data_IF_256608697805
#
_entry.id   IF_256608697805
#
_cell.length_a   1.000
_cell.length_b   1.000
_cell.length_c   1.000
_cell.angle_alpha   90.00
_cell.angle_beta   90.00
_cell.angle_gamma   90.00
#
_symmetry.space_group_name_H-M   'P 1'
#
loop_
_entity.id
_entity.type
_entity.pdbx_description
1 polymer ?
#
# COMPACT_ATOMS: atom_id res chain seq x y z
N UNK A 1 -50.27 -8.38 -15.56
CA UNK A 1 -50.73 -6.88 -14.84
C UNK A 1 -51.85 -6.40 -15.31
N UNK A 2 -52.91 -6.03 -15.42
CA UNK A 2 -54.08 -4.39 -15.90
C UNK A 2 -53.03 -2.95 -15.12
N UNK A 3 -52.47 -2.55 -16.35
CA UNK A 3 -52.22 -1.22 -16.23
C UNK A 3 -53.72 -0.19 -16.03
N UNK A 4 -53.33 1.10 -15.17
CA UNK A 4 -54.30 1.79 -14.83
C UNK A 4 -54.55 2.73 -15.98
N UNK A 5 -55.93 3.20 -16.15
CA UNK A 5 -56.74 4.03 -17.53
C UNK A 5 -57.27 5.04 -16.45
N UNK A 6 -57.13 6.22 -16.82
CA UNK A 6 -58.12 7.15 -16.35
C UNK A 6 -58.37 8.17 -17.67
N UNK A 7 -59.64 8.32 -17.38
CA UNK A 7 -60.19 9.52 -18.43
C UNK A 7 -60.62 10.88 -17.75
N UNK A 8 -59.78 11.62 -18.10
CA UNK A 8 -60.27 13.05 -17.93
C UNK A 8 -61.23 13.81 -18.96
N UNK A 9 -61.78 14.60 -17.94
CA UNK A 9 -63.15 15.78 -18.46
C UNK A 9 -62.69 17.08 -18.06
N UNK A 10 -62.23 18.28 -18.79
CA UNK A 10 -62.15 19.52 -18.80
C UNK A 10 -62.91 20.04 -18.00
N UNK A 11 -63.37 20.60 -16.42
CA UNK A 11 -64.26 21.81 -15.70
C UNK A 11 -63.65 23.15 -16.87
N UNK A 12 -65.36 23.28 -17.09
CA UNK A 12 -65.73 24.93 -17.08
C UNK A 12 -65.90 25.63 -16.55
N UNK A 13 -65.66 26.76 -16.89
CA UNK A 13 -65.69 27.94 -15.62
C UNK A 13 -66.19 29.30 -16.42
N UNK A 14 -67.51 29.78 -16.00
CA UNK A 14 -68.21 30.80 -17.00
C UNK A 14 -68.41 31.85 -15.32
N UNK A 15 -67.71 33.04 -15.48
CA UNK A 15 -68.28 34.35 -15.06
C UNK A 15 -69.43 34.73 -15.51
N UNK A 16 -70.91 34.56 -14.96
CA UNK A 16 -71.88 35.09 -14.96
C UNK A 16 -71.80 36.76 -15.29
N UNK A 17 -72.50 37.52 -16.13
CA UNK A 17 -72.46 38.72 -16.41
C UNK A 17 -71.18 39.33 -16.81
N UNK A 18 -69.92 38.87 -17.20
CA UNK A 18 -68.52 39.20 -16.91
C UNK A 18 -68.12 40.58 -17.43
N UNK A 19 -69.15 41.20 -18.38
CA UNK A 19 -68.58 42.71 -18.92
C UNK A 19 -69.62 43.55 -18.18
N UNK A 20 -70.79 43.24 -17.24
CA UNK A 20 -71.08 43.99 -16.15
C UNK A 20 -70.49 44.38 -15.10
N UNK A 21 -69.90 42.66 -14.33
CA UNK A 21 -68.77 43.29 -13.23
C UNK A 21 -67.79 43.29 -13.85
N UNK A 22 -66.87 43.48 -15.16
CA UNK A 22 -65.73 44.21 -15.11
C UNK A 22 -66.41 46.08 -15.12
N UNK A 23 -67.10 46.03 -15.96
CA UNK A 23 -67.80 47.68 -15.54
C UNK A 23 -67.98 48.10 -14.39
N UNK A 24 -68.70 47.09 -13.63
CA UNK A 24 -69.09 48.01 -12.04
C UNK A 24 -67.40 48.15 -11.30
N UNK A 25 -66.61 47.42 -11.38
CA UNK A 25 -65.19 47.33 -11.01
C UNK A 25 -64.43 48.74 -11.62
N UNK A 26 -64.99 49.01 -12.50
CA UNK A 26 -64.19 49.63 -13.43
C UNK A 26 -65.01 51.49 -13.16
N UNK A 27 -65.98 51.28 -12.83
CA UNK A 27 -67.16 52.63 -12.37
C UNK A 27 -66.59 52.98 -10.91
N UNK A 28 -66.14 51.73 -10.05
CA UNK A 28 -65.92 51.86 -8.56
C UNK A 28 -64.36 52.67 -8.39
N UNK A 29 -63.78 51.96 -9.53
CA UNK A 29 -62.22 52.82 -9.71
C UNK A 29 -62.46 53.94 -9.97
N UNK A 30 -63.00 54.21 -10.76
CA UNK A 30 -63.62 55.67 -11.58
C UNK A 30 -63.42 56.97 -10.77
N UNK A 31 -64.35 56.16 -9.83
CA UNK A 31 -65.37 57.55 -8.60
C UNK A 31 -64.23 57.36 -7.75
N UNK A 32 -63.20 56.90 -7.29
CA UNK A 32 -62.17 56.81 -5.90
C UNK A 32 -60.91 56.95 -6.64
N UNK A 33 -60.71 56.88 -7.41
CA UNK A 33 -58.84 56.84 -7.99
C UNK A 33 -58.67 58.46 -7.49
N UNK A 34 -59.09 59.20 -7.12
CA UNK A 34 -58.42 60.58 -7.17
C UNK A 34 -59.36 61.39 -6.06
N UNK A 35 -59.93 60.54 -5.36
CA UNK A 35 -61.02 60.93 -4.23
C UNK A 35 -59.80 61.27 -3.38
N UNK A 36 -60.34 62.95 -2.32
CA UNK A 36 -59.53 62.67 -1.13
C UNK A 36 -60.60 63.36 0.16
N UNK A 37 -60.27 62.33 1.22
CA UNK A 37 -60.79 62.38 2.40
C UNK A 37 -60.88 63.76 2.58
N UNK A 38 -61.59 64.23 3.28
CA UNK A 38 -62.11 65.72 4.12
C UNK A 38 -62.44 65.17 5.63
N UNK A 39 -62.40 66.38 6.43
CA UNK A 39 -62.25 66.62 8.25
C UNK A 39 -64.20 66.47 7.90
N UNK A 40 -64.67 66.74 6.89
CA UNK A 40 -66.26 66.73 6.97
C UNK A 40 -67.05 65.28 6.55
N UNK A 41 -66.01 64.41 5.34
CA UNK A 41 -66.79 63.37 5.16
C UNK A 41 -66.07 61.72 5.91
N UNK A 42 -65.44 62.38 6.41
CA UNK A 42 -64.33 61.11 7.88
C UNK A 42 -65.08 59.84 8.08
N UNK A 43 -66.76 60.27 8.17
CA UNK A 43 -67.36 59.44 9.18
C UNK A 43 -67.75 58.35 7.95
N UNK A 44 -68.28 58.98 6.51
CA UNK A 44 -69.46 58.41 5.61
C UNK A 44 -67.78 57.61 4.86
N UNK A 45 -67.07 58.04 4.60
CA UNK A 45 -65.81 57.54 4.11
C UNK A 45 -65.40 56.46 4.92
N UNK A 46 -65.23 56.26 6.34
CA UNK A 46 -65.05 54.99 6.96
C UNK A 46 -65.93 53.80 6.37
N UNK A 47 -67.17 54.15 6.05
CA UNK A 47 -68.34 53.25 5.53
C UNK A 47 -68.24 52.70 4.45
N UNK A 48 -67.72 53.55 3.55
CA UNK A 48 -67.41 53.36 2.17
C UNK A 48 -66.04 52.41 2.06
N UNK A 49 -65.05 52.77 2.89
CA UNK A 49 -64.34 51.47 2.91
C UNK A 49 -64.31 50.19 3.75
N UNK A 50 -64.91 49.97 4.21
CA UNK A 50 -65.57 49.20 5.09
C UNK A 50 -66.22 48.17 3.82
N UNK A 51 -67.02 48.96 2.75
CA UNK A 51 -67.92 48.08 1.89
C UNK A 51 -67.29 47.84 1.28
N UNK A 52 -66.24 48.69 0.23
CA UNK A 52 -65.01 47.95 -0.50
C UNK A 52 -63.76 47.07 -0.40
N UNK A 53 -63.60 47.22 1.15
CA UNK A 53 -62.82 45.81 1.56
C UNK A 53 -63.70 44.85 1.85
N UNK A 54 -65.20 44.67 1.70
CA UNK A 54 -65.94 43.28 1.85
C UNK A 54 -66.19 43.06 0.56
N UNK A 55 -66.46 44.03 -0.54
CA UNK A 55 -66.51 43.31 -1.85
C UNK A 55 -65.13 43.11 -2.37
N UNK A 56 -63.95 43.52 -1.92
CA UNK A 56 -62.56 42.75 -2.57
C UNK A 56 -62.25 41.45 -1.91
N UNK A 57 -63.01 41.22 -0.53
CA UNK A 57 -62.83 40.39 0.22
C UNK A 57 -63.84 38.69 -0.80
N UNK A 58 -65.26 39.81 -0.97
CA UNK A 58 -65.79 38.07 -1.79
C UNK A 58 -65.53 37.63 -2.88
N UNK A 59 -64.74 38.90 -3.56
CA UNK A 59 -64.48 38.67 -4.99
C UNK A 59 -63.28 37.40 -4.89
N UNK A 60 -62.48 37.38 -3.78
CA UNK A 60 -61.29 36.85 -3.24
C UNK A 60 -61.65 35.36 -2.88
N UNK A 61 -62.90 35.18 -1.52
CA UNK A 61 -63.38 34.09 -1.22
C UNK A 61 -63.82 33.03 -1.92
N UNK A 62 -64.46 34.11 -3.60
CA UNK A 62 -65.38 33.00 -4.42
C UNK A 62 -63.99 32.64 -5.22
N UNK A 63 -62.88 33.43 -5.67
CA UNK A 63 -62.32 32.54 -6.25
C UNK A 63 -61.40 31.62 -5.71
N UNK A 64 -61.17 31.48 -4.18
CA UNK A 64 -60.64 29.94 -3.30
C UNK A 64 -61.48 29.33 -3.55
N UNK A 65 -62.89 29.53 -3.57
CA UNK A 65 -64.19 28.33 -3.41
C UNK A 65 -64.02 27.53 -5.00
N UNK A 66 -64.22 28.16 -5.77
CA UNK A 66 -64.27 28.16 -7.07
C UNK A 66 -62.95 27.21 -7.43
N UNK A 67 -61.57 27.61 -7.24
CA UNK A 67 -60.64 26.97 -7.28
C UNK A 67 -60.04 26.17 -6.89
N UNK A 68 -60.53 25.89 -4.98
CA UNK A 68 -61.05 23.89 -4.40
C UNK A 68 -61.66 23.53 -5.05
N UNK A 69 -62.77 24.05 -5.43
CA UNK A 69 -64.21 23.06 -6.91
C UNK A 69 -63.15 22.61 -7.43
N UNK A 70 -62.65 23.06 -8.38
CA UNK A 70 -61.76 23.13 -9.16
C UNK A 70 -60.27 21.47 -9.52
N UNK A 71 -59.79 21.84 -7.99
CA UNK A 71 -59.02 21.14 -7.62
C UNK A 71 -59.35 19.98 -6.70
N UNK A 72 -60.37 19.71 -6.37
CA UNK A 72 -60.88 18.95 -5.60
C UNK A 72 -61.08 17.29 -5.88
N UNK A 73 -61.82 17.10 -7.59
CA UNK A 73 -61.68 15.81 -8.13
C UNK A 73 -59.88 15.25 -8.57
N UNK A 74 -58.70 16.41 -8.48
CA UNK A 74 -57.70 15.90 -8.80
C UNK A 74 -56.97 15.44 -7.00
N UNK A 75 -57.24 16.46 -6.66
CA UNK A 75 -56.74 15.85 -5.55
C UNK A 75 -57.67 14.59 -4.39
N UNK A 76 -58.44 14.41 -4.78
CA UNK A 76 -59.65 13.23 -4.53
C UNK A 76 -58.89 11.69 -5.22
N UNK A 77 -58.75 12.12 -6.64
CA UNK A 77 -57.84 11.25 -7.71
C UNK A 77 -56.38 10.77 -7.18
N UNK A 78 -55.83 11.91 -6.71
CA UNK A 78 -54.25 11.59 -5.96
C UNK A 78 -54.25 10.86 -4.75
N UNK A 79 -55.00 11.14 -4.03
CA UNK A 79 -55.33 10.62 -2.76
C UNK A 79 -55.56 8.71 -2.84
N UNK A 80 -56.91 8.51 -3.51
CA UNK A 80 -57.17 7.04 -3.36
C UNK A 80 -56.04 6.42 -4.58
N UNK A 81 -55.43 6.88 -5.72
CA UNK A 81 -54.44 6.20 -6.20
C UNK A 81 -53.71 6.02 -5.24
N UNK A 82 -52.69 7.14 -4.25
CA UNK A 82 -51.94 6.73 -3.15
C UNK A 82 -52.35 5.61 -1.99
N UNK A 83 -53.59 5.68 -1.42
CA UNK A 83 -54.15 5.31 -0.46
C UNK A 83 -54.20 3.44 -0.99
N UNK A 84 -55.00 3.80 -2.70
CA UNK A 84 -54.77 1.94 -3.38
C UNK A 84 -53.88 1.42 -3.15
N UNK A 85 -52.21 1.89 -3.79
CA UNK A 85 -51.31 1.99 -3.91
C UNK A 85 -50.38 1.59 -2.93
N UNK A 86 -50.81 2.31 -1.72
CA UNK A 86 -49.65 1.80 -0.46
C UNK A 86 -49.49 0.13 0.13
N UNK A 87 -50.44 -0.40 -0.12
CA UNK A 87 -50.31 -1.73 0.26
C UNK A 87 -49.76 -2.75 -0.72
N UNK A 88 -49.61 -2.13 -2.07
CA UNK A 88 -48.63 -2.85 -2.84
C UNK A 88 -47.23 -1.86 -2.82
N UNK A 89 -46.82 -0.95 -2.09
CA UNK A 89 -45.79 -0.37 -1.89
C UNK A 89 -44.84 -1.28 -0.92
N UNK A 90 -46.22 -1.79 0.00
CA UNK A 90 -45.73 -2.41 2.07
C UNK A 90 -44.95 -3.72 0.56
N UNK A 91 -45.77 -4.76 0.10
CA UNK A 91 -45.59 -5.76 -0.23
C UNK A 91 -44.41 -5.73 -1.73
N UNK A 92 -43.74 -4.88 -2.25
CA UNK A 92 -42.80 -4.76 -2.96
C UNK A 92 -41.91 -4.52 -2.30
N UNK A 93 -41.43 -3.68 -1.19
CA UNK A 93 -40.66 -3.45 0.28
C UNK A 93 -40.50 -4.56 0.62
N UNK A 94 -41.43 -5.52 1.10
CA UNK A 94 -41.19 -7.08 1.96
C UNK A 94 -40.22 -7.83 0.74
N UNK A 95 -40.61 -7.97 -0.25
CA UNK A 95 -40.53 -8.93 -0.95
C UNK A 95 -38.88 -8.45 -1.85
N UNK A 96 -38.32 -7.37 -1.35
CA UNK A 96 -37.32 -6.90 -1.84
C UNK A 96 -36.28 -6.98 -0.67
N UNK A 97 -36.58 -6.66 0.47
CA UNK A 97 -36.03 -7.27 1.69
C UNK A 97 -35.88 -8.58 1.84
N UNK A 98 -37.05 -9.58 1.60
CA UNK A 98 -36.87 -10.81 1.70
C UNK A 98 -35.56 -11.33 0.59
N UNK A 99 -35.99 -11.11 -0.66
CA UNK A 99 -35.32 -11.54 -1.77
C UNK A 99 -33.56 -11.41 -1.35
N UNK A 100 -33.35 -9.83 -0.31
CA UNK A 100 -31.83 -9.40 -0.43
C UNK A 100 -31.16 -10.03 0.43
N UNK A 101 -32.47 -10.65 1.93
CA UNK A 101 -31.92 -11.41 2.78
C UNK A 101 -31.49 -13.03 2.24
N UNK A 102 -32.49 -13.35 1.37
CA UNK A 102 -32.37 -14.69 0.36
C UNK A 102 -30.97 -14.63 0.18
N UNK A 103 -30.42 -13.57 -0.67
CA UNK A 103 -29.23 -13.38 -1.59
C UNK A 103 -27.77 -13.46 -0.70
N UNK A 104 -27.85 -12.99 0.29
CA UNK A 104 -26.54 -12.61 1.14
C UNK A 104 -26.67 -14.01 1.95
N UNK A 105 -27.98 -14.66 2.43
CA UNK A 105 -27.52 -16.09 3.23
C UNK A 105 -27.30 -17.39 2.23
N UNK A 106 -27.77 -16.95 1.11
CA UNK A 106 -27.29 -17.86 0.06
C UNK A 106 -25.29 -17.70 -0.01
N UNK A 107 -25.32 -16.23 -0.23
CA UNK A 107 -23.60 -15.90 -0.34
C UNK A 107 -23.33 -16.67 1.16
N UNK A 108 -23.90 -16.60 2.43
CA UNK A 108 -22.74 -16.96 3.23
C UNK A 108 -23.13 -18.88 3.30
N UNK A 109 -23.57 -19.41 2.66
CA UNK A 109 -23.97 -20.72 2.59
C UNK A 109 -22.65 -21.06 1.96
N UNK A 110 -22.72 -20.37 0.49
CA UNK A 110 -21.89 -20.68 -0.58
C UNK A 110 -20.38 -20.63 0.39
N UNK A 111 -19.78 -19.33 0.68
CA UNK A 111 -18.99 -19.30 1.30
C UNK A 111 -18.31 -20.51 2.22
N UNK A 112 -19.35 -20.91 3.38
CA UNK A 112 -19.35 -22.03 4.51
C UNK A 112 -18.91 -23.13 3.31
N UNK A 113 -19.67 -23.64 2.66
CA UNK A 113 -19.32 -24.15 1.77
C UNK A 113 -17.81 -24.52 1.31
N UNK A 114 -17.54 -23.74 0.77
CA UNK A 114 -16.03 -23.77 -0.10
C UNK A 114 -15.00 -23.54 1.28
N UNK A 115 -15.28 -22.88 2.75
CA UNK A 115 -14.45 -22.76 3.24
C UNK A 115 -14.43 -24.28 4.26
N UNK A 116 -15.55 -24.82 4.19
CA UNK A 116 -15.10 -26.49 4.64
C UNK A 116 -14.58 -26.96 3.62
N UNK A 117 -14.79 -27.04 2.28
CA UNK A 117 -14.22 -28.06 1.60
C UNK A 117 -12.63 -28.35 1.30
N UNK A 118 -11.69 -26.74 1.51
CA UNK A 118 -10.70 -26.17 1.81
C UNK A 118 -10.12 -26.58 3.18
N UNK A 119 -10.58 -26.31 4.45
CA UNK A 119 -10.39 -26.94 5.83
C UNK A 119 -10.07 -28.46 5.49
N UNK A 120 -11.11 -29.01 5.07
CA UNK A 120 -10.57 -30.69 4.76
C UNK A 120 -9.49 -30.93 4.37
N UNK A 121 -9.66 -30.35 2.69
CA UNK A 121 -8.43 -30.62 2.21
C UNK A 121 -6.76 -30.13 2.99
N UNK A 122 -7.18 -29.00 3.26
CA UNK A 122 -5.94 -28.58 4.15
C UNK A 122 -5.42 -29.29 5.26
N UNK A 123 -6.74 -29.65 6.22
CA UNK A 123 -5.99 -30.64 7.14
C UNK A 123 -5.35 -32.30 6.45
N UNK A 124 -5.60 -32.60 5.24
CA UNK A 124 -4.90 -33.62 4.61
C UNK A 124 -3.69 -33.20 4.62
N UNK A 125 -2.59 -31.88 4.37
CA UNK A 125 -1.40 -31.44 4.54
C UNK A 125 -1.10 -30.62 6.15
N UNK A 126 -1.86 -31.23 7.38
CA UNK A 126 -1.84 -30.47 8.12
C UNK A 126 -1.02 -28.78 8.11
N UNK A 127 -2.01 -27.96 7.05
CA UNK A 127 -2.39 -26.58 6.66
C UNK A 127 -3.19 -25.95 7.72
N UNK A 128 -3.05 -24.55 7.92
CA UNK A 128 -3.83 -23.80 8.50
C UNK A 128 -5.23 -23.69 7.71
N UNK A 129 -6.52 -23.72 7.48
CA UNK A 129 -7.52 -23.40 6.52
C UNK A 129 -7.65 -21.80 6.45
N UNK A 130 -7.22 -20.94 7.43
CA UNK A 130 -6.90 -19.46 7.27
C UNK A 130 -6.39 -19.04 6.47
N UNK A 131 -5.40 -19.76 6.10
CA UNK A 131 -4.39 -19.47 4.63
C UNK A 131 -5.16 -18.84 3.52
N UNK A 132 -6.33 -19.80 3.18
CA UNK A 132 -7.06 -19.78 2.17
C UNK A 132 -8.50 -18.49 2.22
N UNK A 133 -8.69 -18.15 3.11
CA UNK A 133 -10.01 -17.10 3.45
C UNK A 133 -10.22 -16.20 2.71
N UNK A 134 -9.22 -15.59 2.03
CA UNK A 134 -9.03 -14.20 1.10
C UNK A 134 -9.52 -15.23 -0.19
N UNK A 135 -8.99 -15.98 -0.49
CA UNK A 135 -9.43 -16.91 -1.90
C UNK A 135 -10.59 -17.43 -1.66
N UNK A 136 -10.82 -18.22 -1.06
CA UNK A 136 -12.30 -18.43 -0.84
C UNK A 136 -13.13 -17.54 -1.29
N UNK A 137 -12.75 -16.32 -1.58
CA UNK A 137 -14.00 -15.49 -1.92
C UNK A 137 -14.59 -15.18 -2.85
N UNK A 138 -13.20 -15.91 -4.01
CA UNK A 138 -13.42 -15.83 -5.52
C UNK A 138 -14.25 -16.88 -6.08
N UNK A 139 -14.39 -18.07 -5.02
CA UNK A 139 -14.87 -19.38 -5.72
C UNK A 139 -16.79 -18.72 -5.15
N UNK A 140 -17.00 -18.33 -3.99
CA UNK A 140 -18.90 -17.93 -3.95
C UNK A 140 -19.78 -17.71 -5.55
N UNK A 141 -19.44 -17.65 -5.93
CA UNK A 141 -20.03 -17.02 -7.65
C UNK A 141 -20.99 -18.85 -7.98
N UNK A 142 -22.14 -18.26 -8.37
CA UNK A 142 -23.03 -19.61 -8.89
C UNK A 142 -22.33 -20.30 -10.01
N UNK A 143 -21.28 -19.94 -10.52
CA UNK A 143 -21.38 -20.57 -11.74
C UNK A 143 -20.47 -21.97 -11.03
N UNK A 144 -20.27 -21.98 -9.73
CA UNK A 144 -18.88 -22.90 -9.06
C UNK A 144 -19.59 -24.14 -8.66
N UNK A 145 -21.28 -23.45 -8.67
CA UNK A 145 -21.36 -24.40 -7.64
C UNK A 145 -22.31 -24.86 -8.80
N UNK A 146 -23.14 -26.44 -8.00
CA UNK A 146 -24.54 -27.13 -9.27
C UNK A 146 -25.48 -26.06 -9.37
N UNK A 147 -26.71 -26.63 -9.90
CA UNK A 147 -27.70 -26.33 -10.46
C UNK A 147 -28.73 -26.09 -8.43
N UNK A 148 -28.36 -27.19 -7.46
CA UNK A 148 -29.12 -26.93 -6.22
C UNK A 148 -27.76 -25.67 -5.29
N UNK A 149 -27.31 -25.19 -5.94
CA UNK A 149 -26.40 -23.54 -5.36
C UNK A 149 -25.82 -23.64 -4.19
N UNK A 150 -25.24 -25.23 -3.82
CA UNK A 150 -24.64 -25.62 -2.67
C UNK A 150 -24.22 -27.06 -2.42
N UNK A 151 -23.51 -26.98 -3.55
CA UNK A 151 -22.78 -28.58 -4.18
C UNK A 151 -21.71 -27.91 -5.10
N UNK A 152 -20.37 -27.66 -4.36
CA UNK A 152 -19.27 -27.61 -5.40
C UNK A 152 -19.00 -28.11 -7.09
N UNK A 153 -19.00 -27.76 -8.18
CA UNK A 153 -18.68 -28.66 -9.42
C UNK A 153 -17.49 -29.11 -9.48
N UNK A 154 -17.11 -30.23 -10.20
CA UNK A 154 -15.47 -30.95 -10.19
C UNK A 154 -14.66 -29.67 -10.25
N UNK A 155 -14.68 -29.35 -11.36
CA UNK A 155 -13.75 -28.17 -11.82
C UNK A 155 -13.64 -27.29 -11.14
N UNK A 156 -14.70 -26.83 -9.77
CA UNK A 156 -14.53 -25.57 -8.65
C UNK A 156 -13.35 -26.43 -7.83
N UNK A 157 -14.03 -27.57 -7.50
CA UNK A 157 -13.31 -28.87 -6.41
C UNK A 157 -11.88 -28.80 -6.60
N UNK A 158 -11.12 -29.03 -7.94
CA UNK A 158 -10.19 -29.07 -8.33
C UNK A 158 -9.34 -28.19 -8.30
N UNK A 159 -9.54 -27.08 -8.36
CA UNK A 159 -8.93 -25.64 -8.53
C UNK A 159 -8.82 -25.05 -6.92
N UNK A 160 -9.46 -25.75 -6.33
CA UNK A 160 -9.35 -25.63 -4.57
C UNK A 160 -8.09 -26.43 -4.09
N UNK A 161 -8.51 -27.81 -4.69
CA UNK A 161 -7.49 -28.90 -4.36
C UNK A 161 -6.34 -28.03 -4.83
N UNK A 162 -5.87 -28.00 -6.27
CA UNK A 162 -4.48 -27.70 -6.54
C UNK A 162 -4.16 -26.08 -5.66
N UNK A 163 -5.20 -25.39 -5.77
CA UNK A 163 -4.74 -24.50 -4.90
C UNK A 163 -3.94 -24.79 -3.10
N UNK A 164 -4.47 -25.58 -2.36
CA UNK A 164 -4.02 -26.22 -1.82
C UNK A 164 -2.37 -27.26 -1.78
N UNK A 165 -2.53 -27.46 -2.74
CA UNK A 165 -1.89 -28.63 -3.16
C UNK A 165 0.30 -27.69 -3.46
N UNK A 166 -0.37 -26.19 -3.75
CA UNK A 166 0.70 -25.48 -4.40
C UNK A 166 1.34 -24.60 -3.42
N UNK A 167 0.09 -24.67 -2.24
CA UNK A 167 0.94 -24.15 -0.79
C UNK A 167 1.27 -24.56 0.20
N UNK A 168 1.10 -26.57 -0.07
CA UNK A 168 1.83 -27.19 0.75
C UNK A 168 2.93 -27.54 0.20
N UNK A 169 3.43 -27.75 -1.37
CA UNK A 169 4.43 -27.81 -1.73
C UNK A 169 5.53 -26.59 -1.89
N UNK A 170 4.99 -24.85 -1.71
CA UNK A 170 5.67 -23.78 -1.77
C UNK A 170 6.38 -24.08 0.32
N UNK A 171 5.81 -24.60 0.81
CA UNK A 171 5.81 -24.70 2.34
C UNK A 171 6.84 -25.67 2.57
N UNK A 172 7.02 -27.32 1.74
CA UNK A 172 7.96 -27.85 1.61
C UNK A 172 9.18 -27.35 1.09
N UNK A 173 9.10 -26.60 0.05
CA UNK A 173 10.13 -25.94 -0.61
C UNK A 173 10.67 -25.29 0.34
N UNK A 174 10.37 -24.53 0.98
CA UNK A 174 10.76 -23.25 2.22
C UNK A 174 11.72 -23.90 3.51
N UNK A 175 11.05 -25.28 3.70
CA UNK A 175 11.50 -26.01 4.77
C UNK A 175 13.06 -26.73 4.29
N UNK A 176 12.90 -27.25 3.22
CA UNK A 176 14.28 -27.69 2.72
C UNK A 176 15.59 -26.44 2.48
N UNK A 177 14.82 -25.03 2.09
CA UNK A 177 15.98 -24.28 1.89
C UNK A 177 15.94 -23.72 3.39
N UNK A 178 15.16 -23.66 4.49
CA UNK A 178 15.72 -23.65 6.01
C UNK A 178 16.58 -24.81 6.26
N UNK A 179 16.34 -26.35 6.16
CA UNK A 179 16.93 -27.34 6.10
C UNK A 179 18.44 -27.26 5.75
N UNK A 180 18.72 -26.64 4.59
CA UNK A 180 20.12 -26.95 3.65
C UNK A 180 21.00 -25.75 4.46
N UNK A 181 19.89 -24.43 4.70
CA UNK A 181 21.04 -23.59 5.65
C UNK A 181 21.50 -23.84 6.70
N UNK A 182 20.99 -24.66 7.38
CA UNK A 182 21.18 -25.17 8.65
C UNK A 182 22.05 -25.99 8.70
N UNK A 183 22.60 -26.87 7.75
CA UNK A 183 23.17 -28.25 7.46
C UNK A 183 24.57 -27.49 6.96
N UNK A 184 24.59 -26.16 6.28
CA UNK A 184 25.82 -25.60 5.71
C UNK A 184 26.50 -24.78 6.97
N UNK A 185 25.75 -24.58 7.75
CA UNK A 185 26.07 -23.02 8.86
C UNK A 185 26.45 -24.50 10.12
N UNK A 186 26.05 -25.50 10.40
CA UNK A 186 26.63 -26.61 10.89
C UNK A 186 27.78 -26.95 10.50
N UNK A 187 28.20 -27.62 9.55
CA UNK A 187 29.41 -27.78 8.62
C UNK A 187 30.54 -26.84 9.12
N UNK A 188 30.29 -25.33 9.15
CA UNK A 188 30.71 -24.68 9.40
C UNK A 188 30.91 -23.81 10.51
N UNK A 189 30.24 -24.58 11.95
CA UNK A 189 29.97 -24.35 13.32
C UNK A 189 29.73 -22.88 13.63
N UNK A 190 28.97 -22.64 12.57
CA UNK A 190 28.04 -20.82 12.74
C UNK A 190 26.50 -21.82 13.41
N UNK A 191 26.30 -20.30 13.40
CA UNK A 191 24.40 -20.09 13.64
C UNK A 191 23.65 -20.12 12.39
N UNK A 192 22.82 -20.87 12.09
CA UNK A 192 21.57 -20.64 10.89
C UNK A 192 21.02 -19.50 11.64
N UNK A 193 19.91 -19.00 12.36
CA UNK A 193 19.25 -18.06 12.25
C UNK A 193 19.23 -16.61 11.71
N UNK A 194 20.65 -16.03 11.78
CA UNK A 194 20.83 -14.97 10.93
C UNK A 194 20.31 -15.25 9.22
N UNK A 195 21.11 -16.28 9.08
CA UNK A 195 21.09 -16.93 7.36
C UNK A 195 19.46 -17.19 7.13
N UNK A 196 18.70 -17.92 7.96
CA UNK A 196 16.83 -18.27 8.02
C UNK A 196 16.28 -16.90 7.56
N UNK A 197 16.56 -16.01 8.61
CA UNK A 197 16.02 -14.57 8.09
C UNK A 197 16.44 -13.90 7.31
N UNK A 198 17.49 -14.29 6.47
CA UNK A 198 17.83 -13.53 5.03
C UNK A 198 17.06 -14.02 4.35
N UNK A 199 16.68 -15.15 4.17
CA UNK A 199 15.72 -16.27 2.85
C UNK A 199 14.28 -15.40 3.11
N UNK A 200 14.08 -14.75 4.08
CA UNK A 200 12.80 -14.00 3.76
C UNK A 200 12.66 -13.02 2.36
N UNK A 201 14.17 -12.39 2.46
CA UNK A 201 14.13 -11.45 1.21
C UNK A 201 15.12 -12.12 0.53
N UNK A 202 16.34 -13.19 0.33
CA UNK A 202 16.85 -13.75 -0.32
C UNK A 202 16.71 -14.85 -0.73
N UNK A 203 17.23 -15.32 -2.36
CA UNK A 203 17.08 -16.14 -2.81
C UNK A 203 18.08 -17.14 -1.86
N UNK A 204 18.15 -19.02 -2.03
CA UNK A 204 18.98 -20.00 -1.10
C UNK A 204 20.13 -19.16 -1.93
N UNK A 205 20.45 -19.31 -2.93
CA UNK A 205 22.09 -19.69 -3.70
C UNK A 205 22.80 -18.34 -3.04
N UNK A 206 21.78 -16.81 -3.03
CA UNK A 206 22.87 -15.69 -2.64
C UNK A 206 22.97 -16.13 -0.63
N UNK A 207 21.98 -16.27 0.19
CA UNK A 207 22.17 -16.96 1.43
C UNK A 207 23.24 -18.18 1.63
N UNK A 208 23.54 -18.94 0.72
CA UNK A 208 24.40 -19.38 0.97
C UNK A 208 25.87 -19.02 0.08
N UNK A 209 25.89 -18.29 -0.45
CA UNK A 209 27.15 -17.46 -0.60
C UNK A 209 27.74 -16.42 0.40
N UNK A 210 27.21 -15.80 0.91
CA UNK A 210 26.94 -14.91 2.19
C UNK A 210 27.54 -15.96 3.45
N UNK A 211 26.87 -17.11 3.87
CA UNK A 211 27.36 -18.50 4.70
C UNK A 211 29.11 -18.89 4.69
N UNK A 212 29.09 -18.69 3.20
CA UNK A 212 29.88 -19.13 2.52
C UNK A 212 31.32 -17.75 3.18
N UNK A 213 31.08 -16.90 2.54
CA UNK A 213 32.17 -15.52 2.66
C UNK A 213 32.29 -15.61 4.15
N UNK A 214 31.57 -15.38 5.28
CA UNK A 214 31.16 -14.57 6.62
C UNK A 214 32.14 -16.14 6.94
N UNK A 215 32.11 -17.52 6.55
CA UNK A 215 33.18 -18.43 7.09
C UNK A 215 34.33 -18.27 6.82
N UNK A 216 34.88 -18.24 5.91
CA UNK A 216 35.99 -17.65 5.32
C UNK A 216 36.34 -16.66 5.66
N UNK A 217 36.30 -15.54 6.32
CA UNK A 217 36.16 -14.15 6.63
C UNK A 217 36.86 -14.69 8.22
N UNK A 218 35.79 -15.09 8.97
CA UNK A 218 36.33 -15.81 10.31
C UNK A 218 37.18 -16.71 10.32
N UNK A 219 37.50 -17.66 9.40
CA UNK A 219 39.10 -18.42 9.03
C UNK A 219 40.00 -17.88 9.06
N UNK A 220 40.03 -16.60 8.17
CA UNK A 220 41.29 -16.06 7.90
C UNK A 220 41.83 -15.00 9.14
N UNK A 221 40.25 -14.72 10.17
CA UNK A 221 40.80 -13.58 11.34
C UNK A 221 41.33 -14.90 12.49
N UNK A 222 40.77 -15.81 12.45
CA UNK A 222 41.58 -16.83 13.36
C UNK A 222 43.09 -17.46 12.89
N UNK A 223 43.36 -17.56 11.61
CA UNK A 223 44.78 -17.46 11.35
C UNK A 223 45.53 -16.32 11.41
N UNK A 224 45.12 -15.17 11.81
CA UNK A 224 45.79 -14.11 11.88
C UNK A 224 46.16 -13.93 13.19
N UNK A 225 44.80 -14.30 13.97
CA UNK A 225 45.15 -14.07 15.31
C UNK A 225 46.32 -15.43 16.11
N UNK A 226 46.17 -16.26 15.08
CA UNK A 226 47.24 -17.52 15.68
C UNK A 226 48.79 -17.30 15.28
N UNK A 227 48.80 -16.50 14.37
CA UNK A 227 50.20 -16.33 13.88
C UNK A 227 50.66 -15.08 14.79
N UNK A 228 49.82 -14.19 15.06
CA UNK A 228 50.39 -13.15 16.18
C UNK A 228 50.47 -13.67 17.36
N UNK A 229 49.96 -14.53 17.97
CA UNK A 229 49.85 -15.63 19.34
C UNK A 229 51.06 -16.23 19.22
N UNK A 230 51.53 -16.49 17.83
CA UNK A 230 52.78 -17.35 17.59
C UNK A 230 54.11 -16.81 17.66
N UNK A 231 53.77 -15.27 17.10
CA UNK A 231 55.08 -14.34 16.92
C UNK A 231 55.09 -13.79 18.23
N UNK A 232 54.15 -13.42 19.36
CA UNK A 232 54.63 -13.47 20.52
C UNK A 232 55.10 -14.15 21.30
N UNK A 233 54.78 -15.22 21.34
CA UNK A 233 55.23 -16.50 21.98
C UNK A 233 57.23 -16.23 21.66
N UNK A 234 57.15 -16.54 20.60
CA UNK A 234 58.62 -16.68 19.88
C UNK A 234 59.01 -15.45 21.11
N UNK A 235 58.53 -14.33 20.48
CA UNK A 235 59.34 -12.70 21.22
C UNK A 235 59.36 -13.17 22.84
N UNK A 236 58.55 -13.42 23.01
CA UNK A 236 58.54 -13.99 24.66
C UNK A 236 59.48 -15.06 24.90
N UNK A 237 59.80 -16.18 24.12
CA UNK A 237 60.34 -17.12 24.71
C UNK A 237 62.35 -16.37 24.23
N UNK A 238 62.24 -15.71 23.39
CA UNK A 238 63.48 -14.85 23.08
C UNK A 238 64.33 -14.11 24.05
N UNK A 239 63.34 -13.42 24.89
CA UNK A 239 63.51 -11.96 25.70
C UNK A 239 63.63 -13.04 27.65
N UNK A 240 63.42 -14.19 27.39
CA UNK A 240 63.49 -15.23 28.46
C UNK A 240 64.55 -16.05 28.27
N UNK A 241 65.30 -16.40 27.26
CA UNK A 241 67.13 -16.48 26.95
C UNK A 241 67.71 -15.44 27.33
N UNK A 242 67.60 -14.39 26.86
CA UNK A 242 68.23 -13.34 26.77
C UNK A 242 68.82 -12.71 27.89
N UNK A 243 67.32 -12.99 29.01
CA UNK A 243 67.08 -12.40 30.80
C UNK A 243 67.92 -13.75 30.97
N UNK A 244 67.74 -14.51 30.73
CA UNK A 244 68.57 -15.87 31.42
C UNK A 244 70.43 -15.72 31.04
N UNK A 245 70.38 -15.60 30.06
CA UNK A 245 71.98 -15.01 29.78
C UNK A 245 72.57 -14.28 30.41
N UNK A 246 71.90 -12.75 30.15
CA UNK A 246 72.23 -11.64 31.05
C UNK A 246 72.41 -11.67 32.96
N UNK A 247 71.68 -12.54 33.54
CA UNK A 247 71.99 -13.37 34.93
C UNK A 247 73.12 -13.87 34.70
N UNK A 248 73.74 -14.43 33.54
CA UNK A 248 75.17 -15.28 33.75
C UNK A 248 76.04 -14.71 33.11
N UNK A 249 75.94 -12.93 33.39
CA UNK A 249 77.31 -12.15 32.65
C UNK A 249 77.11 -11.30 33.82
N UNK A 250 77.48 -11.16 35.12
CA UNK A 250 77.96 -10.33 35.87
C UNK A 250 79.61 -11.03 36.75
N UNK A 251 80.53 -10.51 35.88
CA UNK A 251 81.91 -10.43 35.49
C UNK A 251 82.49 -8.75 35.54
N UNK A 252 82.86 -8.26 36.22
CA UNK A 252 83.38 -7.02 35.95
C UNK A 252 84.75 -6.44 34.71
N UNK A 253 84.30 -6.18 33.87
CA UNK A 253 85.08 -5.85 33.00
C UNK A 253 86.58 -5.48 33.32
N UNK A 254 87.45 -5.80 33.12
CA UNK A 254 88.86 -5.58 33.27
C UNK A 254 89.89 -4.85 32.11
N UNK A 255 90.24 -3.46 32.32
CA UNK A 255 90.83 -2.69 31.36
C UNK A 255 92.51 -2.82 31.96
N UNK A 256 93.35 -3.15 30.86
CA UNK A 256 95.15 -3.14 30.96
C UNK A 256 95.76 -2.25 30.26
N UNK A 257 96.44 -1.59 31.23
CA UNK A 257 96.88 -0.08 30.31
C UNK A 257 98.48 -0.50 30.06
N UNK A 258 98.64 -1.05 28.92
CA UNK A 258 99.99 -0.59 28.33
C UNK A 258 100.32 -0.46 26.84
N UNK A 259 99.33 -0.45 26.15
CA UNK A 259 99.49 -0.30 24.59
C UNK A 259 98.01 0.99 23.80
N UNK A 260 98.69 2.02 24.07
CA UNK A 260 97.35 3.08 23.38
C UNK A 260 97.64 3.06 22.08
N UNK A 261 96.64 2.18 21.23
CA UNK A 261 96.35 1.90 19.89
C UNK A 261 94.51 1.88 19.89
N UNK A 262 94.39 3.03 19.79
CA UNK A 262 92.64 2.38 19.29
C UNK A 262 92.71 1.68 17.96
N UNK A 263 91.83 1.18 17.97
CA UNK A 263 91.50 0.84 16.62
C UNK A 263 89.91 1.28 16.30
N UNK A 264 90.13 2.54 15.67
CA UNK A 264 89.35 3.26 14.79
C UNK A 264 88.34 2.73 13.68
N UNK A 265 87.20 3.03 13.35
CA UNK A 265 86.56 2.70 11.54
C UNK A 265 85.42 1.40 12.13
N UNK A 266 84.43 2.34 12.82
CA UNK A 266 83.17 1.83 12.42
C UNK A 266 82.15 2.26 13.02
N UNK A 267 81.93 3.67 11.96
CA UNK A 267 81.10 4.83 12.14
C UNK A 267 80.06 4.24 12.53
N UNK A 268 79.47 5.14 13.67
CA UNK A 268 78.00 5.65 14.25
C UNK A 268 77.63 6.45 13.16
N UNK A 269 76.68 6.18 12.54
CA UNK A 269 75.13 7.15 11.66
C UNK A 269 74.15 7.41 12.62
N UNK A 270 74.43 9.09 13.08
CA UNK A 270 73.80 9.54 13.82
C UNK A 270 72.51 8.97 13.80
N UNK A 271 71.70 9.26 15.04
CA UNK A 271 70.59 9.18 15.69
C UNK A 271 69.83 10.73 14.66
N UNK A 272 68.55 10.48 13.94
CA UNK A 272 67.78 11.46 13.97
C UNK A 272 66.76 10.69 15.23
N UNK A 273 66.00 11.83 16.02
CA UNK A 273 65.68 11.48 16.93
C UNK A 273 64.06 12.23 15.90
N UNK A 274 63.21 11.53 15.57
CA UNK A 274 61.86 12.09 15.27
C UNK A 274 61.07 11.52 16.32
N UNK A 275 60.63 12.51 16.86
CA UNK A 275 59.09 12.37 17.47
C UNK A 275 58.35 11.48 17.71
N UNK A 276 58.42 10.62 18.95
CA UNK A 276 57.42 10.60 19.51
C UNK A 276 56.84 11.62 20.16
N UNK A 277 55.32 12.36 19.61
CA UNK A 277 54.75 13.15 19.72
C UNK A 277 53.40 13.15 18.34
N UNK A 278 52.37 12.94 18.73
CA UNK A 278 51.14 13.26 18.26
C UNK A 278 50.57 12.28 17.39
N UNK A 279 50.48 11.19 17.66
CA UNK A 279 49.03 10.22 16.91
C UNK A 279 47.50 10.92 17.69
N UNK A 280 47.03 12.26 18.11
CA UNK A 280 45.75 12.48 18.10
C UNK A 280 44.75 10.91 17.62
N UNK A 281 44.16 10.34 19.01
CA UNK A 281 43.55 9.18 18.38
C UNK A 281 42.39 10.34 17.94
N UNK A 282 42.15 10.33 16.58
CA UNK A 282 41.10 10.35 15.79
C UNK A 282 40.17 9.19 16.27
N UNK A 283 39.08 9.04 16.42
CA UNK A 283 38.05 7.96 16.74
C UNK A 283 37.75 7.57 15.22
N UNK A 284 37.69 6.25 15.72
CA UNK A 284 37.95 5.27 14.52
C UNK A 284 36.57 5.48 13.52
N UNK A 285 36.53 6.33 12.68
CA UNK A 285 35.09 6.39 11.84
C UNK A 285 35.14 5.39 11.11
N UNK A 286 34.04 4.78 11.40
CA UNK A 286 33.76 3.84 10.71
C UNK A 286 32.57 4.06 9.13
N UNK A 287 33.64 3.93 8.19
CA UNK A 287 32.50 3.63 7.15
C UNK A 287 32.09 2.38 6.30
N UNK A 288 30.33 2.83 6.01
CA UNK A 288 29.81 1.79 5.87
C UNK A 288 29.83 1.71 4.14
N UNK A 289 29.62 0.35 3.84
CA UNK A 289 29.63 0.12 2.13
C UNK A 289 28.65 -0.30 1.49
N UNK A 290 27.82 0.76 1.17
CA UNK A 290 26.46 -0.29 0.79
C UNK A 290 27.08 -0.49 -1.15
N UNK A 291 26.36 -1.33 -1.47
CA UNK A 291 26.70 -1.64 -3.31
C UNK A 291 25.22 -1.44 -3.96
N UNK A 292 25.07 -0.79 -4.84
CA UNK A 292 23.28 -0.07 -5.51
C UNK A 292 23.89 -0.37 -6.85
N UNK A 293 23.02 -1.47 -7.55
CA UNK A 293 23.32 -1.10 -9.10
C UNK A 293 21.67 -0.83 -9.52
N UNK A 294 21.87 0.22 -10.77
CA UNK A 294 21.04 1.29 -11.25
C UNK A 294 21.05 0.88 -12.55
N UNK A 295 20.09 0.89 -13.12
CA UNK A 295 20.54 0.58 -15.08
C UNK A 295 19.67 2.11 -15.14
N UNK A 296 20.66 2.45 -16.42
CA UNK A 296 19.71 3.88 -17.16
C UNK A 296 19.75 3.68 -18.60
N UNK A 297 19.14 4.33 -19.03
CA UNK A 297 19.01 3.70 -20.55
C UNK A 297 19.78 4.35 -21.05
N UNK A 298 20.59 5.55 -21.21
CA UNK A 298 21.33 5.86 -21.59
C UNK A 298 22.56 6.35 -21.18
N UNK A 299 24.23 7.00 -21.89
CA UNK A 299 25.10 6.95 -20.80
C UNK A 299 25.13 8.77 -20.80
N UNK A 300 24.05 9.51 -20.42
CA UNK A 300 24.19 11.16 -20.32
C UNK A 300 23.47 10.94 -18.87
N UNK A 301 22.07 10.19 -18.88
CA UNK A 301 21.52 9.88 -17.31
C UNK A 301 22.28 9.27 -16.22
N UNK A 302 23.67 8.08 -16.96
CA UNK A 302 24.47 8.02 -16.25
C UNK A 302 24.98 9.10 -15.43
N UNK A 303 25.57 9.57 -16.45
CA UNK A 303 26.89 10.28 -16.36
C UNK A 303 26.18 11.87 -15.27
N UNK A 304 24.88 12.30 -15.47
CA UNK A 304 24.09 13.17 -14.60
C UNK A 304 23.77 12.39 -13.18
N UNK A 305 23.91 10.98 -12.85
CA UNK A 305 23.81 10.32 -11.60
C UNK A 305 25.10 10.06 -10.80
N UNK A 306 26.04 10.57 -11.48
CA UNK A 306 27.17 10.35 -10.84
C UNK A 306 28.01 11.56 -10.58
N UNK A 307 27.39 12.76 -11.18
CA UNK A 307 28.20 14.03 -11.07
C UNK A 307 26.70 14.00 -9.66
N UNK A 308 25.80 14.31 -9.22
CA UNK A 308 24.82 14.17 -8.33
C UNK A 308 25.26 13.66 -7.07
N UNK A 309 26.27 12.01 -7.10
CA UNK A 309 26.52 11.61 -6.16
C UNK A 309 27.47 12.27 -5.43
N UNK A 310 28.75 12.86 -6.66
CA UNK A 310 29.61 13.36 -6.04
C UNK A 310 29.59 14.81 -5.63
N UNK A 311 28.27 15.60 -5.83
CA UNK A 311 27.88 16.92 -5.28
C UNK A 311 27.39 16.85 -3.71
N UNK A 312 26.63 15.28 -3.58
CA UNK A 312 26.81 15.19 -2.44
C UNK A 312 27.02 14.42 -1.80
N UNK A 313 28.68 14.19 -2.04
CA UNK A 313 29.96 13.75 -1.09
C UNK A 313 30.00 12.41 -0.97
N UNK A 314 29.29 12.14 -2.13
CA UNK A 314 29.63 10.34 -2.34
C UNK A 314 30.85 10.29 -2.95
N UNK A 315 31.35 8.91 -2.48
CA UNK A 315 32.59 8.43 -3.65
C UNK A 315 31.82 7.33 -4.47
N UNK A 316 31.74 7.19 -5.69
CA UNK A 316 32.06 6.16 -6.76
C UNK A 316 33.27 5.51 -6.53
N UNK A 317 33.00 4.22 -6.87
CA UNK A 317 34.60 3.66 -6.97
C UNK A 317 34.53 3.98 -8.92
N UNK A 318 35.57 3.67 -9.74
CA UNK A 318 35.45 3.46 -11.27
C UNK A 318 36.02 2.24 -11.55
N UNK A 319 34.41 1.41 -11.49
CA UNK A 319 35.16 0.02 -12.06
C UNK A 319 35.07 0.08 -13.86
N UNK A 320 36.43 -0.16 -14.33
CA UNK A 320 37.21 -0.52 -15.28
C UNK A 320 36.39 -1.92 -15.77
N UNK A 321 35.64 -2.47 -16.01
CA UNK A 321 35.67 -3.62 -16.88
C UNK A 321 35.49 -3.33 -18.19
N UNK A 322 36.96 -3.75 -18.67
CA UNK A 322 37.08 -4.15 -20.09
C UNK A 322 38.07 -5.65 -20.37
N UNK A 323 36.74 -6.63 -20.73
CA UNK A 323 37.59 -8.07 -21.50
C UNK A 323 36.40 -8.16 -22.13
N UNK A 324 36.20 -7.87 -23.49
CA UNK A 324 35.65 -9.21 -24.15
C UNK A 324 33.97 -8.69 -24.75
N UNK A 325 33.46 -7.34 -24.65
CA UNK A 325 32.38 -7.44 -25.65
C UNK A 325 32.89 -6.22 -26.76
N UNK A 326 33.01 -6.71 -27.89
CA UNK A 326 33.13 -5.72 -28.82
C UNK A 326 31.54 -5.10 -29.42
N UNK A 327 31.70 -4.26 -30.03
CA UNK A 327 30.48 -3.12 -30.24
C UNK A 327 29.68 -3.60 -30.62
N UNK A 328 28.14 -4.21 -30.18
CA UNK A 328 27.33 -4.41 -30.77
C UNK A 328 26.33 -3.55 -31.45
N UNK A 329 26.41 -3.19 -32.08
CA UNK A 329 25.92 -1.74 -32.82
C UNK A 329 23.80 -1.86 -32.73
N UNK A 330 23.15 -0.95 -32.36
CA UNK A 330 21.77 -0.97 -31.87
C UNK A 330 21.31 -1.50 -33.03
N UNK A 331 20.59 -2.94 -32.42
CA UNK A 331 19.72 -3.85 -34.01
C UNK A 331 18.85 -3.52 -34.11
N UNK A 332 18.15 -3.47 -35.25
CA UNK A 332 16.53 -3.08 -35.06
C UNK A 332 15.42 -4.13 -34.71
N UNK A 333 14.06 -4.10 -34.58
CA UNK A 333 13.18 -5.27 -34.62
C UNK A 333 13.37 -6.16 -35.73
N UNK A 334 13.14 -5.49 -36.36
CA UNK A 334 13.52 -5.83 -38.09
C UNK A 334 14.52 -6.92 -38.45
N UNK A 335 15.87 -6.16 -37.87
CA UNK A 335 17.21 -7.44 -37.91
C UNK A 335 17.47 -8.48 -37.02
N UNK A 336 16.46 -7.89 -36.10
CA UNK A 336 16.46 -9.58 -34.71
C UNK A 336 15.27 -10.38 -35.01
N UNK A 337 14.36 -9.98 -36.03
CA UNK A 337 13.73 -11.11 -36.50
C UNK A 337 14.34 -12.28 -37.57
N UNK A 338 15.03 -11.27 -39.00
CA UNK A 338 16.12 -12.07 -39.41
C UNK A 338 17.54 -12.85 -38.71
N UNK A 339 17.91 -12.71 -37.08
CA UNK A 339 18.59 -13.74 -36.96
C UNK A 339 17.87 -14.34 -36.18
N UNK A 340 17.21 -14.53 -35.51
CA UNK A 340 16.18 -15.40 -34.87
C UNK A 340 15.51 -16.50 -35.45
N UNK A 341 14.91 -16.26 -36.46
CA UNK A 341 14.34 -17.20 -37.11
C UNK A 341 13.07 -17.67 -37.03
N UNK A 342 12.03 -16.26 -36.65
CA UNK A 342 10.58 -17.07 -36.18
C UNK A 342 9.57 -16.07 -37.45
#
# INVERSE_FOLDING_TARGET
MQELQVKVTQAQVEIIDREKFEQNINDVVAKYKNYTVTAATIKEDKQVLADLRKLKKQISDERIKIKRELSQSADEFDKYIKDTSEPMDKVIDKIATDVKAFEEHQKAVRLDTVKSYLANKAAEYMLDPRLFDEKALEYIKASDFMADGVTLKKVTMKSLEDMVTFEYQKQQEHEKEKAAISGQCAEYGMTDQPYIRMLQSMSLADVMQQIMSDYLFEQEKQKMRQAEAEREQLLAEQQAKQQAQAQKSTEPPKVDPETGEILDGGQLSQNEPDTLRGAENEPKRYTQKMTLEVYFANTAEKDLFKAGLSELGFEHKQNYQVSGYQRIEPVTQEQLNELCGW
#
